data_IF_239604257775
#
_entry.id   IF_239604257775
#
_cell.length_a   1.000
_cell.length_b   1.000
_cell.length_c   1.000
_cell.angle_alpha   90.00
_cell.angle_beta   90.00
_cell.angle_gamma   90.00
#
_symmetry.space_group_name_H-M   'P 1'
#
loop_
_entity.id
_entity.type
_entity.pdbx_description
1 polymer ?
#
# COMPACT_ATOMS: atom_id res chain seq x y z
N UNK A 1 24.38 -5.11 -3.90
CA UNK A 1 23.27 -4.60 -3.67
C UNK A 1 23.11 -3.06 -3.53
N UNK A 2 22.35 -2.04 -4.24
CA UNK A 2 22.15 -1.21 -4.16
C UNK A 2 20.49 -0.84 -4.60
N UNK A 3 20.32 -0.07 -3.00
CA UNK A 3 18.94 0.36 -3.20
C UNK A 3 18.89 1.94 -3.68
N UNK A 4 18.67 1.56 -5.73
CA UNK A 4 19.25 2.43 -6.22
C UNK A 4 17.62 2.85 -7.21
N UNK A 5 17.89 3.69 -8.20
CA UNK A 5 16.50 3.98 -8.70
C UNK A 5 15.22 3.27 -9.29
N UNK A 6 16.36 2.00 -9.74
CA UNK A 6 15.12 0.61 -10.12
C UNK A 6 14.58 0.21 -8.91
N UNK A 7 15.19 0.00 -7.89
CA UNK A 7 14.38 -0.26 -7.00
C UNK A 7 13.61 0.31 -6.43
N UNK A 8 13.51 1.82 -6.51
CA UNK A 8 12.43 2.76 -6.59
C UNK A 8 11.31 2.59 -7.13
N UNK A 9 12.01 2.27 -8.34
CA UNK A 9 10.76 2.57 -9.83
C UNK A 9 9.80 0.71 -9.48
N UNK A 10 10.73 0.01 -8.84
CA UNK A 10 10.08 -1.47 -9.09
C UNK A 10 8.75 -1.28 -7.65
N UNK A 11 9.64 -0.68 -6.67
CA UNK A 11 8.74 -0.36 -5.30
C UNK A 11 7.28 0.37 -5.69
N UNK A 12 7.49 1.56 -6.48
CA UNK A 12 6.32 2.64 -6.97
C UNK A 12 5.42 1.76 -7.59
N UNK A 13 5.47 0.69 -8.75
CA UNK A 13 4.96 -0.07 -9.47
C UNK A 13 4.14 -0.86 -8.74
N UNK A 14 4.47 -1.24 -7.67
CA UNK A 14 4.07 -2.80 -6.69
C UNK A 14 2.85 -1.68 -5.80
N UNK A 15 3.45 -0.99 -5.60
CA UNK A 15 2.77 0.38 -4.50
C UNK A 15 1.58 0.67 -4.83
N UNK A 16 1.62 0.91 -6.37
CA UNK A 16 0.51 1.50 -7.23
C UNK A 16 -0.67 0.33 -7.66
N UNK A 17 -0.15 -0.65 -7.55
CA UNK A 17 -1.29 -1.84 -8.18
C UNK A 17 -1.72 -2.37 -6.62
N UNK A 18 -0.66 -2.73 -5.33
CA UNK A 18 -1.56 -3.58 -4.85
C UNK A 18 -0.82 -3.33 -2.97
N UNK A 19 -0.60 -1.82 -3.64
CA UNK A 19 -0.26 -1.35 -2.27
C UNK A 19 0.84 -2.24 -0.98
N UNK A 20 1.87 -3.31 -1.83
CA UNK A 20 2.79 -3.81 -1.08
C UNK A 20 4.09 -3.57 -1.29
N UNK A 21 5.00 -3.68 -0.01
CA UNK A 21 6.25 -3.47 -0.42
C UNK A 21 6.87 -4.85 0.29
N UNK A 22 7.82 -5.45 -0.38
CA UNK A 22 9.03 -6.23 0.54
C UNK A 22 9.89 -5.77 -0.05
N UNK A 23 11.02 -6.16 0.78
CA UNK A 23 12.75 -6.04 0.91
C UNK A 23 13.03 -7.41 1.45
N UNK A 24 14.17 -7.88 0.61
CA UNK A 24 14.85 -8.81 1.13
C UNK A 24 16.25 -8.91 1.16
N UNK A 25 17.39 -8.70 2.42
CA UNK A 25 18.40 -8.78 2.34
C UNK A 25 19.43 -10.15 2.44
N UNK A 26 20.35 -10.88 1.85
CA UNK A 26 20.82 -11.75 2.12
C UNK A 26 21.64 -11.18 3.11
N UNK A 27 22.10 -12.01 4.35
CA UNK A 27 23.09 -12.21 5.70
C UNK A 27 24.54 -12.04 5.06
N UNK A 28 24.92 -12.64 3.78
CA UNK A 28 26.21 -12.27 3.16
C UNK A 28 26.63 -11.01 2.14
N UNK A 29 25.41 -10.43 1.67
CA UNK A 29 25.76 -8.88 1.18
C UNK A 29 26.13 -8.02 1.86
N UNK A 30 26.57 -8.55 3.25
CA UNK A 30 27.36 -7.42 4.37
C UNK A 30 28.64 -8.25 4.19
N UNK A 31 29.24 -9.26 3.93
CA UNK A 31 30.18 -10.15 4.11
C UNK A 31 31.11 -10.79 2.86
N UNK A 32 30.54 -10.58 1.31
CA UNK A 32 31.03 -10.52 -0.21
C UNK A 32 31.74 -9.45 -0.47
N UNK A 33 33.02 -9.58 -1.06
CA UNK A 33 33.00 -7.74 -1.49
C UNK A 33 32.35 -7.89 -2.93
N UNK A 34 32.28 -8.90 -3.10
CA UNK A 34 31.29 -8.80 -4.88
C UNK A 34 29.82 -7.97 -4.70
N UNK A 35 29.19 -8.37 -3.80
CA UNK A 35 27.89 -8.15 -3.24
C UNK A 35 27.77 -6.64 -2.26
N UNK A 36 28.48 -6.80 -1.45
CA UNK A 36 28.14 -5.54 -0.54
C UNK A 36 29.47 -4.88 0.30
N UNK A 37 30.39 -6.08 0.70
CA UNK A 37 31.23 -6.30 1.96
C UNK A 37 32.05 -4.70 1.56
N UNK A 38 32.78 -4.57 0.13
CA UNK A 38 33.19 -3.13 -0.28
C UNK A 38 33.11 -1.80 0.03
N UNK A 39 31.72 -1.70 0.03
CA UNK A 39 30.51 -0.29 0.71
C UNK A 39 31.08 -0.30 2.16
N UNK A 40 31.14 -1.45 2.48
CA UNK A 40 30.49 -1.50 4.03
C UNK A 40 29.63 -1.18 5.17
N UNK A 41 29.58 -1.67 6.33
CA UNK A 41 27.86 -1.80 6.52
C UNK A 41 27.48 -0.04 6.89
N UNK A 42 28.07 0.36 7.51
CA UNK A 42 28.09 1.89 7.57
C UNK A 42 27.00 2.32 6.26
N UNK A 43 27.42 2.08 5.14
CA UNK A 43 27.33 2.92 3.99
C UNK A 43 25.39 1.96 3.19
N UNK A 44 25.79 0.31 3.72
CA UNK A 44 24.55 -0.39 3.04
C UNK A 44 23.56 0.08 4.51
N UNK A 45 23.96 0.23 5.43
CA UNK A 45 22.75 0.78 6.53
C UNK A 45 22.11 1.91 6.02
N UNK A 46 22.62 3.03 6.29
CA UNK A 46 22.43 4.13 5.65
C UNK A 46 21.30 3.98 4.06
N UNK A 47 21.78 3.27 3.70
CA UNK A 47 20.79 2.93 1.48
C UNK A 47 19.58 2.32 2.28
N UNK A 48 19.10 1.31 3.22
CA UNK A 48 18.22 0.71 3.42
C UNK A 48 18.08 1.98 4.75
N UNK A 49 18.17 2.51 5.12
CA UNK A 49 17.24 3.66 6.11
C UNK A 49 16.57 4.84 4.84
N UNK A 50 17.73 5.31 4.02
CA UNK A 50 16.83 5.82 2.73
C UNK A 50 15.81 5.91 2.33
N UNK A 51 15.94 4.26 2.03
CA UNK A 51 15.17 3.39 1.42
C UNK A 51 13.61 3.64 2.22
N UNK A 52 13.69 3.50 3.37
CA UNK A 52 12.43 3.25 3.88
C UNK A 52 11.78 4.62 4.39
N UNK A 53 12.47 5.34 4.50
CA UNK A 53 12.16 6.83 4.40
C UNK A 53 11.57 7.37 3.69
N UNK A 54 12.22 7.34 2.11
CA UNK A 54 11.74 7.83 1.25
C UNK A 54 10.03 7.01 1.06
N UNK A 55 9.73 5.71 1.34
CA UNK A 55 8.61 4.39 1.09
C UNK A 55 7.99 5.20 1.90
N UNK A 56 8.04 5.40 3.50
CA UNK A 56 6.77 6.25 4.12
C UNK A 56 6.76 7.84 3.93
N UNK A 57 7.49 8.33 2.94
CA UNK A 57 7.21 9.81 2.78
C UNK A 57 6.56 9.56 1.90
N UNK A 58 6.61 8.53 0.45
CA UNK A 58 6.08 8.30 -0.45
C UNK A 58 4.55 7.72 -0.01
N UNK A 59 4.11 6.62 0.67
CA UNK A 59 2.76 6.73 1.23
C UNK A 59 3.11 6.53 2.61
N UNK A 60 2.69 7.37 3.23
CA UNK A 60 2.51 7.52 4.85
C UNK A 60 1.26 6.40 5.87
N UNK A 61 0.62 5.99 4.67
CA UNK A 61 -0.53 5.16 4.85
C UNK A 61 0.14 3.81 4.76
N UNK A 62 1.24 3.48 4.86
CA UNK A 62 1.50 1.79 4.45
C UNK A 62 1.72 1.73 5.90
N UNK A 63 1.74 0.00 6.02
CA UNK A 63 1.57 -0.67 7.34
C UNK A 63 2.34 -1.70 6.92
N UNK A 64 3.17 -1.76 8.51
CA UNK A 64 4.66 -2.43 8.87
C UNK A 64 3.70 -4.00 9.79
N UNK A 65 3.84 -4.87 8.69
CA UNK A 65 3.63 -6.11 8.87
C UNK A 65 4.55 -7.20 8.92
N UNK A 66 4.28 -8.05 9.79
CA UNK A 66 5.26 -9.36 9.72
C UNK A 66 4.92 -10.14 8.60
N UNK A 67 5.70 -11.18 8.20
CA UNK A 67 5.76 -11.80 6.71
C UNK A 67 4.31 -12.98 7.03
N UNK A 68 3.70 -13.20 8.37
CA UNK A 68 2.55 -14.06 8.77
C UNK A 68 1.28 -12.92 8.56
N UNK A 69 1.49 -12.01 8.89
CA UNK A 69 0.43 -10.72 8.88
C UNK A 69 0.00 -10.44 6.79
N UNK A 70 1.55 -10.10 6.60
CA UNK A 70 1.28 -9.85 5.25
C UNK A 70 0.30 -10.90 4.49
N UNK A 71 0.88 -11.84 4.53
CA UNK A 71 0.12 -13.38 3.98
C UNK A 71 -1.47 -13.31 4.25
N UNK A 72 -1.41 -13.18 5.44
CA UNK A 72 -2.79 -13.10 6.30
C UNK A 72 -4.16 -11.92 5.11
N UNK A 73 -3.21 -10.98 4.92
CA UNK A 73 -3.63 -9.41 4.51
C UNK A 73 -3.62 -10.17 3.06
N UNK A 74 -3.27 -10.58 2.11
CA UNK A 74 -3.10 -11.15 0.50
C UNK A 74 -4.31 -11.91 0.61
N UNK A 75 -4.07 -12.73 1.66
CA UNK A 75 -5.34 -13.64 1.39
C UNK A 75 -6.96 -13.21 1.57
N UNK A 76 -6.68 -12.28 2.50
CA UNK A 76 -8.47 -11.13 2.59
C UNK A 76 -8.29 -10.70 1.28
N UNK A 77 -7.43 -9.85 0.92
CA UNK A 77 -7.62 -9.18 -0.83
C UNK A 77 -8.21 -10.16 -1.70
N UNK A 78 -7.49 -11.55 -2.01
CA UNK A 78 -7.77 -12.25 -3.12
C UNK A 78 -9.08 -12.66 -2.54
N UNK A 79 -10.05 -13.26 -1.89
CA UNK A 79 -11.28 -13.46 -0.97
C UNK A 79 -12.29 -12.25 -1.07
N UNK A 80 -12.34 -10.81 -1.38
CA UNK A 80 -12.67 -9.82 -1.72
C UNK A 80 -13.47 -9.64 -2.96
N UNK A 81 -14.75 -9.46 -2.72
CA UNK A 81 -15.89 -9.04 -4.13
C UNK A 81 -16.29 -7.75 -3.54
N UNK A 82 -16.15 -6.87 -4.33
CA UNK A 82 -17.01 -5.49 -4.27
C UNK A 82 -17.45 -5.33 -5.81
N UNK A 83 -18.65 -4.82 -5.26
CA UNK A 83 -19.72 -4.47 -5.96
C UNK A 83 -19.98 -2.95 -5.39
N UNK A 84 -19.58 -2.15 -7.03
CA UNK A 84 -20.09 -0.57 -6.46
C UNK A 84 -21.21 -0.08 -7.25
N UNK A 85 -22.27 0.57 -6.81
CA UNK A 85 -22.79 1.74 -6.99
C UNK A 85 -22.55 3.09 -7.13
N UNK A 86 -23.02 3.97 -8.52
CA UNK A 86 -22.73 5.41 -7.86
C UNK A 86 -24.03 6.33 -7.72
N UNK A 87 -24.49 6.92 -7.00
CA UNK A 87 -25.67 7.90 -7.45
C UNK A 87 -24.88 9.16 -7.80
N UNK A 88 -25.77 10.31 -7.58
CA UNK A 88 -25.20 11.87 -7.85
C UNK A 88 -23.86 12.33 -7.23
N UNK A 89 -24.28 12.47 -5.55
CA UNK A 89 -23.19 12.63 -4.80
C UNK A 89 -22.38 11.45 -3.91
N UNK A 90 -22.77 10.09 -4.02
CA UNK A 90 -21.94 9.16 -3.33
C UNK A 90 -21.92 8.14 -4.06
N UNK A 91 -20.57 7.24 -3.51
CA UNK A 91 -20.14 5.79 -3.97
C UNK A 91 -20.92 4.61 -2.91
N UNK A 92 -21.42 3.39 -2.98
CA UNK A 92 -21.83 2.99 -2.29
C UNK A 92 -21.09 1.39 -2.99
N UNK A 93 -20.49 0.84 -1.60
CA UNK A 93 -19.64 -0.14 -1.91
C UNK A 93 -20.11 -1.21 -0.96
N UNK A 94 -20.66 -2.91 -1.80
CA UNK A 94 -20.40 -4.07 -0.79
C UNK A 94 -19.60 -4.65 -1.35
N UNK A 95 -19.02 -5.41 0.12
CA UNK A 95 -17.83 -6.14 0.25
C UNK A 95 -18.29 -7.57 -0.05
N UNK A 96 -18.34 -8.43 -0.70
CA UNK A 96 -18.12 -10.11 -0.23
C UNK A 96 -17.46 -10.63 0.14
N UNK A 97 -17.07 -11.42 0.76
CA UNK A 97 -16.21 -12.26 1.56
C UNK A 97 -15.10 -11.38 2.40
N UNK A 98 -15.94 -10.25 2.73
CA UNK A 98 -15.28 -9.46 4.07
C UNK A 98 -15.47 -10.11 5.25
N UNK A 99 -14.35 -9.81 5.74
CA UNK A 99 -14.16 -10.80 7.55
C UNK A 99 -13.94 -9.66 8.77
N UNK A 100 -12.99 -8.62 8.75
CA UNK A 100 -12.58 -7.56 9.93
C UNK A 100 -12.50 -6.27 9.10
N UNK A 101 -11.54 -6.53 8.30
CA UNK A 101 -11.62 -5.12 7.72
C UNK A 101 -10.97 -5.32 5.97
N UNK A 102 -10.92 -4.69 5.40
CA UNK A 102 -10.74 -4.87 3.61
C UNK A 102 -9.82 -3.13 3.44
N UNK A 103 -8.98 -3.59 3.06
CA UNK A 103 -7.89 -2.20 2.41
C UNK A 103 -7.86 -2.91 0.81
N UNK A 104 -8.23 -1.28 -0.52
CA UNK A 104 -8.00 -1.40 -1.37
C UNK A 104 -7.98 -0.40 -1.69
N UNK A 105 -7.63 -0.28 -3.33
CA UNK A 105 -7.54 1.52 -3.97
C UNK A 105 -9.03 1.57 -4.10
N UNK A 106 -9.26 2.92 -4.62
CA UNK A 106 -10.27 3.40 -5.22
C UNK A 106 -10.15 4.35 -5.80
N UNK A 107 -10.65 4.52 -7.38
CA UNK A 107 -10.76 5.82 -8.09
C UNK A 107 -11.48 6.23 -8.30
N UNK A 108 -11.46 7.97 -8.10
CA UNK A 108 -12.42 8.66 -8.00
C UNK A 108 -12.24 9.67 -9.41
N UNK A 109 -12.95 9.97 -10.34
CA UNK A 109 -12.27 10.80 -10.93
C UNK A 109 -12.91 12.01 -11.42
N UNK A 110 -14.56 12.10 -10.62
CA UNK A 110 -15.09 13.03 -10.94
C UNK A 110 -15.32 13.47 -9.28
N UNK A 111 -15.18 14.56 -8.94
CA UNK A 111 -15.22 14.96 -7.71
C UNK A 111 -14.18 14.40 -6.56
N UNK A 112 -14.31 14.93 -5.42
CA UNK A 112 -13.68 14.06 -4.11
C UNK A 112 -14.28 13.57 -3.40
N UNK A 113 -13.36 12.63 -2.82
CA UNK A 113 -14.66 11.75 -1.36
C UNK A 113 -14.22 12.91 -0.23
N UNK A 114 -15.75 12.63 0.14
CA UNK A 114 -16.54 13.37 1.70
C UNK A 114 -16.21 12.81 2.80
N UNK A 115 -17.57 12.66 3.41
CA UNK A 115 -17.28 11.72 4.39
C UNK A 115 -17.16 10.20 4.06
N UNK A 116 -16.85 8.94 4.39
CA UNK A 116 -17.34 8.06 4.49
C UNK A 116 -17.81 7.31 6.08
N UNK A 117 -19.02 6.41 5.66
CA UNK A 117 -19.32 5.88 6.73
C UNK A 117 -18.79 3.96 6.31
N UNK A 118 -18.47 3.15 7.50
CA UNK A 118 -18.59 1.76 7.63
C UNK A 118 -16.66 1.93 6.99
N UNK A 119 -15.96 2.59 7.45
CA UNK A 119 -14.72 2.73 7.11
C UNK A 119 -14.17 4.35 7.22
N UNK A 120 -12.65 4.02 6.30
CA UNK A 120 -11.67 5.50 6.29
C UNK A 120 -11.30 5.56 4.99
N UNK A 121 -11.16 6.68 4.50
CA UNK A 121 -10.47 6.60 3.07
C UNK A 121 -9.54 7.54 3.20
N UNK A 122 -8.49 7.66 2.55
CA UNK A 122 -7.06 8.50 2.63
C UNK A 122 -6.78 8.61 0.80
N UNK A 123 -5.94 9.91 0.73
CA UNK A 123 -5.51 9.91 -0.12
C UNK A 123 -4.51 9.50 -0.48
N UNK A 124 -4.32 8.45 -1.49
CA UNK A 124 -2.76 8.03 -2.22
C UNK A 124 -2.15 9.04 -3.12
N UNK A 125 -2.70 8.84 -4.35
CA UNK A 125 -2.32 10.29 -5.55
C UNK A 125 -3.63 10.87 -5.77
N UNK A 126 -3.06 11.31 -7.31
CA UNK A 126 -4.37 12.28 -7.40
C UNK A 126 -5.38 11.31 -8.03
N UNK A 127 -6.74 11.52 -7.84
CA UNK A 127 -8.05 10.74 -7.77
C UNK A 127 -7.43 9.46 -7.50
N UNK A 128 -6.60 9.22 -6.82
CA UNK A 128 -6.50 7.17 -6.00
C UNK A 128 -6.57 7.57 -4.75
N UNK A 129 -7.45 6.94 -3.61
CA UNK A 129 -7.45 6.98 -2.73
C UNK A 129 -7.21 5.53 -1.92
N UNK A 130 -6.56 5.14 -1.06
CA UNK A 130 -6.49 4.18 0.00
C UNK A 130 -7.78 4.24 0.53
N UNK A 131 -9.03 3.15 0.98
CA UNK A 131 -10.22 2.79 1.44
C UNK A 131 -9.30 1.83 2.61
N UNK A 132 -10.19 2.24 3.52
CA UNK A 132 -9.74 0.71 4.80
C UNK A 132 -11.52 0.93 5.27
N UNK A 133 -12.24 -0.38 4.71
CA UNK A 133 -13.32 -0.89 5.34
C UNK A 133 -13.27 -1.30 6.37
N UNK A 134 -13.91 -1.35 7.44
CA UNK A 134 -14.38 -1.85 9.00
C UNK A 134 -15.73 -2.33 8.58
N UNK A 135 -16.54 -2.29 7.92
CA UNK A 135 -18.24 -2.88 7.85
C UNK A 135 -18.29 -3.42 6.18
N UNK A 136 -19.16 -4.11 6.06
CA UNK A 136 -18.77 -4.90 4.60
C UNK A 136 -19.79 -3.92 3.44
N UNK A 137 -20.70 -3.01 3.95
CA UNK A 137 -20.99 -2.10 3.59
C UNK A 137 -20.36 -0.42 3.78
N UNK A 138 -20.71 0.09 2.87
CA UNK A 138 -19.63 1.18 2.56
C UNK A 138 -20.01 2.42 1.84
N UNK A 139 -20.43 3.94 2.80
CA UNK A 139 -20.60 4.54 1.54
C UNK A 139 -19.81 6.05 1.66
N UNK A 140 -19.47 6.30 0.76
CA UNK A 140 -18.85 7.97 0.19
C UNK A 140 -19.17 8.84 -0.22
N UNK A 141 -19.26 10.18 0.57
CA UNK A 141 -19.93 10.98 -0.48
C UNK A 141 -18.74 11.70 -1.39
N UNK A 142 -19.50 12.19 -2.06
CA UNK A 142 -18.74 13.33 -3.56
C UNK A 142 -19.07 14.37 -3.12
N UNK A 143 -17.92 15.26 -3.13
CA UNK A 143 -18.35 16.46 -3.00
C UNK A 143 -17.26 16.95 -4.88
N UNK A 144 -18.39 17.79 -5.67
CA UNK A 144 -18.07 18.34 -6.77
C UNK A 144 -17.71 19.58 -6.72
#
# INVERSE_FOLDING_TARGET
>A
YVLDEYMRTAAMSELYFHCVNTHFQHPDDTLDTDRGAALGWTELFRRLTDYVEWLHNALPQLRNLTGSELTGAVQRYDKLQIRREEDDNSIHLSLGGFKDEAWFYLRVNDGKPGRMTGGTISQAADGLYLVKATMPEVEIEIIR
#
